data_IF_467059192287
#
_entry.id   IF_467059192287
#
_cell.length_a   1.000
_cell.length_b   1.000
_cell.length_c   1.000
_cell.angle_alpha   90.00
_cell.angle_beta   90.00
_cell.angle_gamma   90.00
#
_symmetry.space_group_name_H-M   'P 1'
#
loop_
_entity.id
_entity.type
_entity.pdbx_description
1 polymer ?
#
# COMPACT_ATOMS: atom_id res chain seq x y z
N UNK A 1 32.64 -12.31 92.76
CA UNK A 1 32.51 -12.65 91.29
C UNK A 1 31.59 -12.65 90.62
N UNK A 2 30.08 -12.26 91.73
CA UNK A 2 29.01 -13.22 90.58
C UNK A 2 28.35 -11.68 90.42
N UNK A 3 28.64 -10.59 90.58
CA UNK A 3 27.87 -9.60 89.64
C UNK A 3 28.31 -8.94 88.18
N UNK A 4 29.25 -9.61 88.02
CA UNK A 4 30.02 -9.36 86.75
C UNK A 4 29.36 -10.43 85.71
N UNK A 5 28.91 -11.37 85.91
CA UNK A 5 28.53 -12.71 85.05
C UNK A 5 26.73 -11.79 84.75
N UNK A 6 26.31 -11.41 85.51
CA UNK A 6 24.70 -10.53 85.39
C UNK A 6 24.43 -9.64 84.81
N UNK A 7 25.63 -8.87 84.70
CA UNK A 7 25.11 -7.42 83.89
C UNK A 7 25.61 -8.36 82.11
N UNK A 8 26.38 -8.97 81.93
CA UNK A 8 26.57 -9.54 80.87
C UNK A 8 25.38 -10.51 80.09
N UNK A 9 25.29 -10.81 80.63
CA UNK A 9 23.86 -12.16 80.16
C UNK A 9 22.72 -11.42 79.69
N UNK A 10 22.06 -9.85 80.73
CA UNK A 10 21.46 -9.45 79.99
C UNK A 10 21.88 -8.20 79.21
N UNK A 11 22.87 -7.74 78.80
CA UNK A 11 23.37 -6.90 77.71
C UNK A 11 23.26 -8.14 76.41
N UNK A 12 23.86 -8.87 76.32
CA UNK A 12 23.21 -9.86 75.36
C UNK A 12 21.93 -10.67 75.12
N UNK A 13 21.05 -10.82 75.89
CA UNK A 13 19.78 -10.63 75.60
C UNK A 13 18.81 -9.69 75.18
N UNK A 14 19.30 -8.43 75.27
CA UNK A 14 18.98 -7.08 74.68
C UNK A 14 19.21 -7.49 73.35
N UNK A 15 20.53 -7.27 73.14
CA UNK A 15 20.92 -7.30 71.64
C UNK A 15 19.89 -8.16 70.82
N UNK A 16 20.18 -9.72 71.20
CA UNK A 16 19.78 -10.19 70.29
C UNK A 16 17.65 -10.21 70.42
N UNK A 17 17.49 -9.12 71.00
CA UNK A 17 15.85 -9.09 71.09
C UNK A 17 15.99 -8.05 70.43
N UNK A 18 17.07 -7.07 70.09
CA UNK A 18 16.45 -5.95 68.76
C UNK A 18 17.05 -6.57 67.40
N UNK A 19 17.69 -7.15 67.60
CA UNK A 19 18.14 -7.82 66.16
C UNK A 19 17.04 -8.60 65.88
N UNK A 20 16.29 -9.59 66.82
CA UNK A 20 15.17 -9.87 66.07
C UNK A 20 13.74 -9.25 65.52
N UNK A 21 13.80 -8.32 66.46
CA UNK A 21 12.94 -6.90 65.78
C UNK A 21 13.26 -6.33 64.52
N UNK A 22 14.11 -6.37 64.45
CA UNK A 22 14.95 -5.40 63.14
C UNK A 22 14.75 -6.13 62.09
N UNK A 23 15.13 -7.47 62.34
CA UNK A 23 14.56 -8.47 61.02
C UNK A 23 13.49 -9.15 60.94
N UNK A 24 12.50 -9.01 61.69
CA UNK A 24 10.82 -8.91 62.05
C UNK A 24 10.19 -7.56 60.69
N UNK A 25 10.90 -6.55 61.14
CA UNK A 25 10.00 -5.55 60.55
C UNK A 25 10.69 -5.63 59.43
N UNK A 26 12.01 -5.73 58.65
CA UNK A 26 12.69 -5.94 57.32
C UNK A 26 11.98 -6.71 56.65
N UNK A 27 11.53 -7.99 57.33
CA UNK A 27 10.38 -9.06 56.62
C UNK A 27 9.25 -8.74 56.85
N UNK A 28 8.40 -7.48 57.06
CA UNK A 28 7.33 -6.95 57.22
C UNK A 28 7.89 -5.99 56.04
N UNK A 29 8.55 -5.09 56.21
CA UNK A 29 9.10 -4.25 54.83
C UNK A 29 8.57 -4.85 53.33
N UNK A 30 9.63 -5.83 53.24
CA UNK A 30 10.04 -6.90 52.17
C UNK A 30 8.29 -7.37 51.72
N UNK A 31 7.94 -7.97 52.82
CA UNK A 31 6.30 -8.56 52.35
C UNK A 31 5.21 -7.36 51.82
N UNK A 32 5.22 -5.97 52.45
CA UNK A 32 4.71 -5.42 51.96
C UNK A 32 5.19 -4.80 50.50
N UNK A 33 6.12 -4.40 50.17
CA UNK A 33 6.95 -4.32 48.94
C UNK A 33 6.41 -5.19 48.04
N UNK A 34 6.40 -6.87 47.53
CA UNK A 34 5.77 -7.98 47.11
C UNK A 34 4.60 -7.58 46.94
N UNK A 35 3.84 -7.36 48.13
CA UNK A 35 2.08 -7.64 47.80
C UNK A 35 1.62 -6.10 46.94
N UNK A 36 2.43 -5.15 47.44
CA UNK A 36 2.70 -3.63 46.04
C UNK A 36 2.76 -4.14 44.89
N UNK A 37 3.83 -4.92 44.66
CA UNK A 37 4.50 -5.50 43.16
C UNK A 37 3.46 -6.38 42.39
N UNK A 38 2.88 -7.06 42.97
CA UNK A 38 2.17 -8.17 42.86
C UNK A 38 0.51 -7.10 42.77
N UNK A 39 0.05 -5.93 43.43
CA UNK A 39 -1.34 -5.91 43.43
C UNK A 39 -1.04 -4.08 42.17
N UNK A 40 0.25 -3.76 41.79
CA UNK A 40 0.28 -3.24 40.82
C UNK A 40 -0.01 -3.95 39.19
N UNK A 41 1.29 -5.40 39.21
CA UNK A 41 0.85 -6.36 38.19
C UNK A 41 -0.53 -5.92 37.65
N UNK A 42 -1.12 -6.93 38.72
CA UNK A 42 -2.53 -7.54 38.58
C UNK A 42 -3.53 -5.88 37.76
N UNK A 43 -3.33 -4.87 38.93
CA UNK A 43 -4.00 -3.94 38.06
C UNK A 43 -3.57 -3.55 36.65
N UNK A 44 -2.63 -3.76 35.90
CA UNK A 44 -2.20 -3.70 34.76
C UNK A 44 -2.46 -4.56 33.74
N UNK A 45 -2.64 -5.66 34.71
CA UNK A 45 -3.66 -6.70 33.53
C UNK A 45 -4.69 -6.98 33.58
N UNK A 46 -6.03 -6.09 34.41
CA UNK A 46 -7.12 -5.80 34.32
C UNK A 46 -7.44 -4.83 33.75
N UNK A 47 -6.71 -3.79 33.29
CA UNK A 47 -6.49 -2.73 32.50
C UNK A 47 -6.19 -2.97 31.15
N UNK A 48 -5.43 -3.67 30.82
CA UNK A 48 -5.24 -4.47 29.84
C UNK A 48 -6.09 -5.53 29.10
N UNK A 49 -6.69 -5.91 29.97
CA UNK A 49 -8.04 -7.00 29.55
C UNK A 49 -9.27 -5.75 29.16
N UNK A 50 -9.39 -5.08 29.93
CA UNK A 50 -10.53 -4.19 29.29
C UNK A 50 -10.34 -3.53 28.58
N UNK A 51 -9.16 -3.12 27.89
CA UNK A 51 -8.85 -2.44 26.84
C UNK A 51 -9.07 -3.23 25.63
N UNK A 52 -8.81 -4.95 25.99
CA UNK A 52 -9.11 -5.81 24.38
C UNK A 52 -10.21 -5.99 23.84
N UNK A 53 -11.24 -6.10 25.73
CA UNK A 53 -12.75 -5.78 25.44
C UNK A 53 -13.23 -5.46 24.82
N UNK A 54 -12.70 -3.77 25.02
CA UNK A 54 -13.44 -2.38 24.04
C UNK A 54 -12.90 -2.47 22.61
N UNK A 55 -12.23 -2.68 22.09
CA UNK A 55 -11.23 -2.98 21.08
C UNK A 55 -12.50 -4.48 20.71
N UNK A 56 -12.54 -4.97 20.78
CA UNK A 56 -12.99 -6.28 20.46
C UNK A 56 -14.76 -5.93 20.33
N UNK A 57 -15.12 -5.18 21.20
CA UNK A 57 -16.49 -4.73 20.85
C UNK A 57 -16.89 -3.89 19.95
N UNK A 58 -16.05 -2.74 19.56
CA UNK A 58 -15.66 -2.09 18.31
C UNK A 58 -15.32 -2.80 17.65
N UNK A 59 -14.84 -3.65 17.14
CA UNK A 59 -14.48 -4.73 16.01
C UNK A 59 -15.73 -4.86 15.32
N UNK A 60 -16.33 -5.68 16.50
CA UNK A 60 -18.01 -6.29 16.43
C UNK A 60 -18.64 -5.40 15.63
N UNK A 61 -18.72 -3.68 16.35
CA UNK A 61 -19.88 -3.30 15.81
C UNK A 61 -19.74 -2.93 14.63
N UNK A 62 -17.96 -2.60 14.20
CA UNK A 62 -18.06 -1.92 12.44
C UNK A 62 -17.87 -3.07 11.91
N UNK A 63 -18.28 -4.36 12.15
CA UNK A 63 -18.60 -5.78 11.61
C UNK A 63 -19.66 -5.57 11.40
N UNK A 64 -20.60 -5.81 12.31
CA UNK A 64 -22.25 -5.24 12.18
C UNK A 64 -22.69 -4.56 11.54
N UNK A 65 -22.30 -3.17 11.63
CA UNK A 65 -21.99 -1.65 10.25
C UNK A 65 -22.19 -2.18 8.69
N UNK A 66 -21.07 -2.56 8.65
CA UNK A 66 -20.71 -3.62 7.12
C UNK A 66 -21.47 -4.35 6.78
N UNK A 67 -21.45 -5.26 7.59
CA UNK A 67 -22.97 -6.27 7.44
C UNK A 67 -24.75 -5.03 7.00
N UNK A 68 -24.53 -4.49 8.16
CA UNK A 68 -25.72 -4.01 7.34
C UNK A 68 -26.21 -3.15 6.42
N UNK A 69 -24.72 -2.50 6.04
CA UNK A 69 -24.17 -1.53 4.20
C UNK A 69 -24.81 -2.76 3.11
N UNK A 70 -24.38 -4.32 3.90
CA UNK A 70 -24.08 -5.21 2.49
C UNK A 70 -25.64 -5.90 2.03
N UNK A 71 -26.87 -5.51 3.24
CA UNK A 71 -28.19 -5.62 2.96
C UNK A 71 -28.85 -4.55 2.81
N UNK A 72 -28.66 -4.22 1.88
CA UNK A 72 -29.98 -2.76 1.05
C UNK A 72 -31.27 -1.96 1.54
N UNK A 73 -30.94 -1.00 1.73
CA UNK A 73 -31.97 -0.14 2.31
C UNK A 73 -31.63 1.48 1.76
N UNK A 74 -32.23 1.95 0.89
CA UNK A 74 -32.96 3.12 0.47
C UNK A 74 -32.37 4.32 1.59
N UNK A 75 -32.02 4.94 1.46
CA UNK A 75 -32.16 6.33 2.47
C UNK A 75 -31.71 7.62 1.92
N UNK A 76 -32.83 7.90 1.65
CA UNK A 76 -32.10 9.45 0.91
C UNK A 76 -31.97 10.89 2.18
N UNK A 77 -31.13 11.39 1.91
CA UNK A 77 -30.42 12.50 2.62
C UNK A 77 -29.25 13.02 3.46
N UNK A 78 -29.04 14.08 2.50
CA UNK A 78 -27.90 15.58 2.98
C UNK A 78 -27.09 15.04 4.14
N UNK A 79 -25.70 14.96 3.66
CA UNK A 79 -24.97 16.42 4.06
C UNK A 79 -23.39 15.50 4.31
N UNK A 80 -22.97 16.53 3.63
CA UNK A 80 -21.79 17.20 3.77
C UNK A 80 -20.68 16.54 4.61
N UNK A 81 -19.55 15.90 4.05
CA UNK A 81 -18.00 16.63 4.48
C UNK A 81 -17.38 15.89 5.35
N UNK A 82 -15.61 15.24 4.39
CA UNK A 82 -15.18 14.76 5.34
C UNK A 82 -15.47 13.34 5.11
N UNK A 83 -14.58 12.63 4.37
CA UNK A 83 -14.06 11.02 4.39
C UNK A 83 -14.01 10.74 3.08
N UNK A 84 -12.79 11.20 2.48
CA UNK A 84 -12.41 10.93 1.23
C UNK A 84 -10.43 9.99 1.03
N UNK A 85 -10.19 9.70 2.04
CA UNK A 85 -8.16 9.93 2.42
C UNK A 85 -8.36 8.23 2.58
N UNK A 86 -9.40 7.49 3.28
CA UNK A 86 -8.80 6.18 3.81
C UNK A 86 -9.71 5.42 2.95
N UNK A 87 -10.83 5.62 2.02
CA UNK A 87 -11.28 4.42 1.16
C UNK A 87 -10.19 4.12 -0.06
N UNK A 88 -9.40 4.82 -0.77
CA UNK A 88 -8.50 4.69 -1.74
C UNK A 88 -7.50 3.61 -1.46
N UNK A 89 -6.86 3.39 -0.28
CA UNK A 89 -5.86 2.59 0.28
C UNK A 89 -6.21 1.21 0.09
N UNK A 90 -7.41 0.64 0.59
CA UNK A 90 -8.23 -0.43 1.09
C UNK A 90 -8.03 -1.04 -0.71
N UNK A 91 -8.28 -0.38 -1.30
CA UNK A 91 -8.78 -0.99 -1.99
C UNK A 91 -7.94 -2.02 -3.71
N UNK A 92 -6.92 -0.90 -3.80
CA UNK A 92 -5.79 -1.66 -4.70
C UNK A 92 -4.63 -2.44 -3.83
N UNK A 93 -4.87 -2.55 -2.60
CA UNK A 93 -4.05 -4.16 -1.69
C UNK A 93 -4.63 -5.42 -2.18
N UNK A 94 -6.13 -4.80 -1.91
CA UNK A 94 -7.23 -6.47 -2.04
C UNK A 94 -6.87 -6.91 -3.42
N UNK A 95 -6.84 -5.77 -4.71
CA UNK A 95 -6.98 -6.33 -6.21
C UNK A 95 -5.13 -6.48 -6.70
N UNK A 96 -4.13 -5.97 -6.01
CA UNK A 96 -3.09 -6.47 -6.32
C UNK A 96 -2.65 -7.77 -6.39
N UNK A 97 -3.16 -8.75 -5.16
CA UNK A 97 -2.44 -9.76 -4.86
C UNK A 97 -3.55 -10.84 -5.50
N UNK A 98 -4.93 -10.44 -6.68
CA UNK A 98 -6.10 -11.56 -7.22
C UNK A 98 -5.51 -12.18 -8.39
N UNK A 99 -4.33 -11.48 -9.20
CA UNK A 99 -4.23 -11.66 -10.28
C UNK A 99 -3.37 -13.34 -10.00
N UNK A 100 -3.54 -14.20 -10.38
CA UNK A 100 -2.92 -15.67 -10.71
C UNK A 100 -3.71 -16.01 -11.62
N UNK A 101 -3.22 -15.73 -12.90
CA UNK A 101 -4.15 -16.78 -13.91
C UNK A 101 -4.50 -15.89 -15.20
N UNK A 102 -4.07 -14.69 -15.88
CA UNK A 102 -4.29 -14.42 -17.01
C UNK A 102 -3.12 -14.09 -17.96
N UNK A 103 -2.07 -15.10 -17.24
CA UNK A 103 -0.84 -14.95 -18.45
C UNK A 103 -0.97 -16.24 -19.82
N UNK A 104 -0.98 -15.60 -20.64
CA UNK A 104 -1.00 -16.56 -21.78
C UNK A 104 0.18 -17.63 -21.57
N UNK A 105 -0.06 -18.98 -21.41
CA UNK A 105 1.52 -20.06 -21.71
C UNK A 105 2.19 -19.23 -22.35
N UNK A 106 2.27 -18.38 -23.36
CA UNK A 106 3.42 -18.09 -23.83
C UNK A 106 3.94 -17.12 -23.42
N UNK A 107 3.70 -16.24 -22.27
CA UNK A 107 4.71 -15.09 -21.83
C UNK A 107 5.28 -15.98 -20.66
N UNK A 108 5.42 -17.34 -19.91
CA UNK A 108 6.19 -17.89 -19.48
C UNK A 108 7.45 -17.61 -20.01
N UNK A 109 8.66 -17.64 -18.96
CA UNK A 109 9.84 -17.14 -19.33
C UNK A 109 10.67 -18.97 -19.63
N UNK A 110 11.24 -19.21 -20.67
CA UNK A 110 12.00 -20.41 -20.90
C UNK A 110 13.44 -19.90 -20.26
N UNK A 111 14.57 -21.09 -19.84
CA UNK A 111 16.08 -20.80 -19.45
C UNK A 111 16.37 -19.95 -20.78
N UNK A 112 17.03 -19.07 -21.16
CA UNK A 112 17.86 -17.99 -21.82
C UNK A 112 16.88 -16.83 -22.30
N UNK A 113 15.42 -16.98 -22.39
CA UNK A 113 14.88 -15.69 -22.66
C UNK A 113 15.64 -14.27 -22.42
N UNK A 114 15.03 -13.07 -22.78
CA UNK A 114 15.09 -12.24 -22.15
C UNK A 114 14.03 -11.95 -21.82
N UNK A 115 14.21 -11.24 -20.61
CA UNK A 115 13.13 -10.40 -19.34
C UNK A 115 12.72 -8.90 -19.82
N UNK A 116 11.72 -8.93 -20.72
CA UNK A 116 10.77 -7.48 -20.86
C UNK A 116 10.36 -6.97 -19.72
N UNK A 117 11.01 -5.92 -19.00
CA UNK A 117 10.52 -5.31 -17.94
C UNK A 117 10.06 -3.99 -17.96
N UNK A 118 8.62 -3.62 -17.54
CA UNK A 118 8.18 -2.00 -17.84
C UNK A 118 7.59 -1.67 -16.53
N UNK A 119 8.35 -1.17 -15.98
CA UNK A 119 8.46 -0.33 -14.56
C UNK A 119 7.00 0.41 -14.88
N UNK A 120 6.04 0.55 -13.77
CA UNK A 120 5.07 1.13 -14.32
C UNK A 120 4.37 2.12 -13.00
N UNK A 121 4.02 3.15 -12.41
CA UNK A 121 3.71 4.05 -11.56
C UNK A 121 2.49 4.17 -11.68
N UNK A 122 1.73 4.03 -10.45
CA UNK A 122 -0.22 4.62 -10.31
C UNK A 122 0.31 5.84 -9.11
N UNK A 123 -0.68 6.32 -9.18
CA UNK A 123 -0.93 7.59 -8.54
C UNK A 123 -0.70 9.00 -8.32
N UNK A 124 -0.05 8.99 -9.80
CA UNK A 124 1.22 10.60 -9.98
C UNK A 124 0.34 11.50 -10.43
N UNK A 125 0.70 12.59 -10.30
CA UNK A 125 1.51 13.11 -9.40
C UNK A 125 1.43 12.73 -7.78
N UNK A 126 2.44 12.69 -7.40
CA UNK A 126 2.27 12.00 -5.97
C UNK A 126 4.06 12.70 -5.15
N UNK A 127 4.30 12.83 -3.93
CA UNK A 127 4.73 13.54 -2.72
C UNK A 127 6.17 12.79 -3.67
N UNK A 128 6.74 11.61 -3.94
CA UNK A 128 7.89 11.21 -4.60
C UNK A 128 8.25 11.05 -5.80
N UNK A 129 7.52 11.57 -6.86
CA UNK A 129 7.61 11.75 -8.13
C UNK A 129 8.42 12.22 -8.44
N UNK A 130 8.86 13.09 -8.29
CA UNK A 130 10.63 14.13 -9.13
C UNK A 130 11.66 13.04 -8.30
N UNK A 131 11.68 12.72 -6.85
CA UNK A 131 12.93 11.08 -6.51
C UNK A 131 12.41 10.43 -7.56
N UNK A 132 11.64 10.05 -7.74
CA UNK A 132 11.45 8.83 -9.04
C UNK A 132 11.94 9.03 -10.15
N UNK A 133 11.63 10.09 -10.27
CA UNK A 133 12.52 10.91 -12.28
C UNK A 133 13.70 10.59 -11.40
N UNK A 134 14.49 11.31 -10.92
CA UNK A 134 15.95 11.60 -10.88
C UNK A 134 16.41 9.92 -10.57
N UNK A 135 15.92 9.27 -9.76
CA UNK A 135 16.42 7.80 -9.53
C UNK A 135 16.58 7.08 -11.00
N UNK A 136 15.49 7.37 -11.83
CA UNK A 136 15.64 6.81 -13.21
C UNK A 136 16.38 7.46 -13.87
N UNK A 137 16.93 8.56 -14.48
CA UNK A 137 17.52 9.34 -14.96
C UNK A 137 18.96 9.03 -14.53
N UNK A 138 19.82 8.83 -13.24
CA UNK A 138 20.67 8.45 -12.55
C UNK A 138 20.96 6.84 -13.23
N UNK A 139 20.07 5.71 -13.56
CA UNK A 139 20.44 5.01 -14.33
C UNK A 139 19.60 4.59 -15.72
N UNK A 140 19.60 6.04 -16.58
CA UNK A 140 19.04 5.74 -17.99
C UNK A 140 17.71 4.72 -18.48
N UNK A 141 17.16 5.14 -17.00
CA UNK A 141 16.18 3.95 -17.52
C UNK A 141 14.90 5.19 -18.20
N UNK A 142 13.76 4.74 -18.98
CA UNK A 142 12.37 5.07 -18.89
C UNK A 142 11.60 4.00 -18.29
N UNK A 143 10.33 4.62 -17.69
CA UNK A 143 9.37 4.05 -17.44
C UNK A 143 7.95 4.81 -18.03
N UNK A 144 6.66 4.21 -17.61
CA UNK A 144 5.33 4.64 -17.28
C UNK A 144 4.77 5.02 -16.33
N UNK A 145 4.08 5.99 -16.23
CA UNK A 145 3.46 7.27 -15.13
C UNK A 145 1.79 6.81 -15.70
N UNK A 146 1.12 5.92 -14.97
CA UNK A 146 -0.56 6.35 -14.96
C UNK A 146 -0.95 7.51 -13.98
N UNK A 147 -1.04 8.25 -14.02
CA UNK A 147 -1.48 9.13 -13.96
C UNK A 147 -3.44 9.74 -13.74
N UNK A 148 -2.86 10.65 -12.30
CA UNK A 148 -4.63 11.00 -12.13
C UNK A 148 -4.49 12.16 -12.20
N UNK A 149 -5.49 12.96 -12.42
CA UNK A 149 -5.49 14.24 -12.24
C UNK A 149 -4.98 15.30 -11.27
N UNK A 150 -4.18 16.06 -11.09
CA UNK A 150 -3.92 16.87 -9.90
C UNK A 150 -3.99 18.66 -10.66
N UNK A 151 -4.49 19.26 -9.83
CA UNK A 151 -4.37 20.86 -10.06
C UNK A 151 -3.42 21.56 -8.98
N UNK A 152 -2.50 20.71 -7.94
CA UNK A 152 -1.70 21.28 -7.16
C UNK A 152 -0.98 22.10 -8.01
N UNK A 153 0.03 22.36 -6.83
CA UNK A 153 1.18 23.92 -7.42
C UNK A 153 2.43 22.56 -7.73
N UNK A 154 2.77 22.61 -8.84
CA UNK A 154 3.97 21.89 -9.10
C UNK A 154 3.35 20.75 -10.19
N UNK A 155 2.14 19.79 -10.08
CA UNK A 155 1.50 19.09 -11.11
C UNK A 155 1.64 19.04 -12.39
N UNK A 156 1.49 20.39 -12.83
CA UNK A 156 1.66 20.87 -14.11
C UNK A 156 3.49 20.12 -14.59
N UNK A 157 4.53 20.49 -13.65
CA UNK A 157 5.89 20.82 -14.39
C UNK A 157 6.04 18.71 -14.27
N UNK A 158 5.16 18.67 -13.14
CA UNK A 158 5.32 17.31 -13.12
C UNK A 158 5.37 16.23 -14.68
N UNK A 159 3.95 16.81 -15.34
CA UNK A 159 3.82 15.62 -16.19
C UNK A 159 4.79 16.41 -17.26
N UNK A 160 4.78 17.32 -17.23
CA UNK A 160 5.62 17.96 -18.21
C UNK A 160 7.19 17.46 -18.46
N UNK A 161 7.44 16.86 -17.12
CA UNK A 161 8.98 16.01 -16.63
C UNK A 161 8.98 14.89 -17.09
N UNK A 162 7.65 14.20 -16.95
CA UNK A 162 7.84 12.95 -17.71
C UNK A 162 7.56 12.89 -18.98
N UNK A 163 6.96 13.70 -19.70
CA UNK A 163 7.26 13.87 -21.35
C UNK A 163 8.28 14.12 -21.64
N UNK A 164 9.29 15.07 -21.19
CA UNK A 164 10.07 15.56 -21.76
C UNK A 164 11.43 14.59 -21.62
N UNK A 165 10.99 14.15 -20.53
CA UNK A 165 12.32 13.11 -19.48
C UNK A 165 12.57 11.92 -20.94
N UNK A 166 11.44 11.74 -21.70
CA UNK A 166 11.05 10.27 -22.43
C UNK A 166 10.27 9.08 -22.37
N UNK A 167 9.73 10.03 -20.85
CA UNK A 167 8.90 8.47 -20.53
C UNK A 167 8.06 8.76 -20.92
N UNK A 168 6.85 6.83 -20.54
CA UNK A 168 5.42 7.21 -21.13
C UNK A 168 4.43 7.64 -20.42
N UNK A 169 3.76 8.43 -20.60
CA UNK A 169 2.66 9.05 -20.08
C UNK A 169 1.26 8.10 -20.06
N UNK A 170 0.53 7.22 -19.19
CA UNK A 170 -0.72 6.98 -19.42
C UNK A 170 -1.26 7.46 -18.41
N UNK A 171 -2.93 7.11 -18.74
CA UNK A 171 -4.14 7.72 -17.97
C UNK A 171 -4.26 6.91 -16.83
N UNK A 172 -4.93 6.89 -15.55
CA UNK A 172 -5.33 6.38 -14.66
C UNK A 172 -6.47 6.90 -14.37
N UNK A 173 -7.19 8.10 -13.91
CA UNK A 173 -8.35 8.56 -13.75
C UNK A 173 -8.01 9.93 -13.51
N UNK A 174 -9.03 10.70 -13.61
CA UNK A 174 -9.06 12.41 -13.51
C UNK A 174 -9.58 12.88 -12.02
N UNK A 175 -10.33 12.11 -11.16
CA UNK A 175 -11.00 11.64 -9.90
C UNK A 175 -10.21 11.17 -8.87
N UNK A 176 -9.91 9.78 -9.48
CA UNK A 176 -9.29 8.56 -8.69
C UNK A 176 -10.63 8.14 -7.61
N UNK A 177 -11.26 8.38 -8.28
CA UNK A 177 -12.88 8.07 -6.81
C UNK A 177 -13.48 7.31 -7.99
N UNK A 178 -13.13 5.71 -7.08
CA UNK A 178 -13.81 4.36 -8.06
C UNK A 178 -15.44 4.81 -8.01
N UNK A 179 -15.81 5.12 -6.65
CA UNK A 179 -17.27 5.34 -6.68
C UNK A 179 -18.12 6.12 -7.66
N UNK A 180 -17.39 6.97 -8.27
CA UNK A 180 -17.43 8.06 -9.20
C UNK A 180 -17.41 7.71 -10.32
N UNK A 181 -16.14 6.97 -10.72
CA UNK A 181 -15.91 6.86 -12.01
C UNK A 181 -16.42 5.20 -12.70
N UNK A 182 -16.62 4.26 -11.43
CA UNK A 182 -17.56 3.03 -11.63
C UNK A 182 -19.37 3.84 -11.68
N UNK A 183 -19.41 4.37 -11.73
CA UNK A 183 -21.02 4.75 -11.25
C UNK A 183 -22.00 4.24 -12.70
N UNK A 184 -21.13 4.84 -13.84
CA UNK A 184 -22.01 4.94 -15.29
C UNK A 184 -20.52 4.71 -16.40
N UNK A 185 -21.05 4.11 -16.98
CA UNK A 185 -20.02 4.34 -18.62
C UNK A 185 -20.02 5.54 -19.34
N UNK A 186 -21.18 6.96 -18.54
CA UNK A 186 -21.40 8.00 -18.87
C UNK A 186 -20.12 9.03 -17.66
N UNK A 187 -20.12 8.67 -16.64
CA UNK A 187 -18.83 9.13 -15.89
C UNK A 187 -17.90 8.59 -16.24
N UNK A 188 -17.56 7.50 -16.57
CA UNK A 188 -16.32 6.70 -16.61
C UNK A 188 -15.85 7.72 -18.09
N UNK A 189 -16.41 7.99 -18.71
CA UNK A 189 -16.70 8.72 -19.98
C UNK A 189 -15.88 9.70 -20.06
N UNK A 190 -16.53 10.65 -18.98
CA UNK A 190 -16.46 12.01 -18.95
C UNK A 190 -15.21 11.99 -17.71
N UNK A 191 -14.75 11.38 -16.71
CA UNK A 191 -13.54 11.10 -16.09
C UNK A 191 -12.48 10.89 -16.89
N UNK A 192 -12.30 9.94 -18.14
CA UNK A 192 -11.30 9.38 -18.47
C UNK A 192 -11.04 11.23 -19.65
N UNK A 193 -12.14 11.66 -20.52
CA UNK A 193 -12.04 12.69 -21.89
C UNK A 193 -11.03 13.87 -20.64
N UNK A 194 -12.15 14.06 -19.47
CA UNK A 194 -11.62 15.29 -19.19
C UNK A 194 -9.61 15.28 -18.38
N UNK A 195 -9.30 14.08 -17.91
CA UNK A 195 -8.05 13.31 -17.79
C UNK A 195 -6.86 13.93 -19.20
N UNK A 196 -7.58 13.25 -20.32
CA UNK A 196 -6.79 13.68 -21.64
C UNK A 196 -7.00 14.51 -22.01
N UNK A 197 -7.70 15.44 -21.83
CA UNK A 197 -8.01 16.81 -22.13
C UNK A 197 -6.96 17.78 -21.46
N UNK A 198 -7.09 17.58 -20.16
CA UNK A 198 -5.98 18.05 -19.46
C UNK A 198 -4.55 18.20 -19.59
N UNK A 199 -4.40 16.54 -20.01
CA UNK A 199 -2.78 15.91 -19.99
C UNK A 199 -2.44 16.64 -21.05
N UNK A 200 -3.47 16.95 -22.37
CA UNK A 200 -3.17 17.32 -23.75
C UNK A 200 -2.85 18.89 -23.58
N UNK A 201 -3.27 20.02 -22.95
CA UNK A 201 -2.96 21.29 -23.05
C UNK A 201 -2.10 21.33 -22.11
N UNK A 202 -1.30 20.46 -20.84
CA UNK A 202 -0.69 21.10 -19.93
C UNK A 202 1.06 20.54 -21.01
N UNK A 203 1.01 19.20 -21.45
CA UNK A 203 2.12 18.67 -21.79
C UNK A 203 1.95 18.62 -23.68
N UNK A 204 1.44 18.82 -24.04
CA UNK A 204 1.10 18.78 -25.83
C UNK A 204 0.81 17.22 -26.23
N UNK A 205 0.80 16.24 -25.32
CA UNK A 205 0.97 14.72 -25.69
C UNK A 205 -1.11 14.21 -25.36
N UNK A 206 -1.63 13.50 -26.22
CA UNK A 206 -2.30 12.61 -26.35
C UNK A 206 -2.13 11.36 -25.55
N UNK A 207 -2.16 11.03 -24.20
CA UNK A 207 -1.80 9.62 -24.51
C UNK A 207 -2.81 8.32 -24.61
N UNK A 208 -2.40 7.78 -25.30
CA UNK A 208 -3.75 6.24 -26.07
C UNK A 208 -3.23 5.27 -24.89
N UNK A 209 -3.04 5.08 -23.54
CA UNK A 209 -2.61 4.24 -22.63
C UNK A 209 -3.67 4.53 -21.38
N UNK A 210 -4.19 3.96 -21.13
CA UNK A 210 -5.04 3.74 -19.96
C UNK A 210 -4.88 2.77 -18.66
N UNK A 211 -4.79 2.24 -17.51
CA UNK A 211 -4.81 1.90 -16.44
C UNK A 211 -6.23 1.81 -15.82
N UNK A 212 -7.09 0.95 -15.28
CA UNK A 212 -8.42 1.05 -14.89
C UNK A 212 -7.68 1.16 -13.39
N UNK A 213 -8.72 2.01 -12.81
CA UNK A 213 -8.46 2.41 -11.28
C UNK A 213 -8.98 0.99 -10.35
N UNK A 214 -7.81 -0.11 -9.99
CA UNK A 214 -8.30 -1.47 -9.41
C UNK A 214 -8.15 -2.74 -10.07
N UNK A 215 -7.55 -1.91 -11.61
CA UNK A 215 -7.37 -3.18 -12.80
C UNK A 215 -8.75 -3.12 -13.32
N UNK A 216 -8.59 -3.77 -14.80
CA UNK A 216 -10.32 -3.87 -15.61
C UNK A 216 -10.37 -5.36 -14.88
N UNK A 217 -10.19 -6.43 -14.06
CA UNK A 217 -10.76 -7.05 -13.07
C UNK A 217 -11.16 -6.87 -11.94
N UNK A 218 -11.50 -5.75 -11.72
CA UNK A 218 -11.96 -5.08 -10.21
C UNK A 218 -13.82 -5.72 -10.45
N UNK A 219 -13.73 -5.69 -8.89
CA UNK A 219 -15.65 -6.13 -8.83
C UNK A 219 -15.88 -5.13 -7.89
N UNK A 220 -15.29 -3.56 -7.90
CA UNK A 220 -15.77 -2.69 -7.29
C UNK A 220 -17.33 -2.37 -8.11
N UNK A 221 -16.81 -2.17 -9.38
CA UNK A 221 -18.07 -1.39 -10.27
C UNK A 221 -19.83 -2.60 -10.08
N UNK A 222 -20.37 -1.72 -10.24
CA UNK A 222 -21.67 -2.16 -10.13
C UNK A 222 -22.33 -2.20 -11.92
N UNK A 223 -21.42 -1.56 -13.21
CA UNK A 223 -21.55 -1.82 -13.71
C UNK A 223 -20.44 -2.80 -15.00
N UNK A 224 -20.97 -3.52 -15.93
CA UNK A 224 -19.97 -4.68 -16.17
C UNK A 224 -18.56 -4.16 -16.65
N UNK A 225 -17.46 -4.21 -16.30
CA UNK A 225 -16.16 -3.96 -16.98
C UNK A 225 -16.09 -3.62 -18.11
N UNK A 226 -16.70 -5.17 -18.92
CA UNK A 226 -16.27 -5.25 -20.47
C UNK A 226 -16.87 -4.05 -21.10
N UNK A 227 -18.01 -3.17 -20.29
CA UNK A 227 -18.85 -1.84 -20.84
C UNK A 227 -17.39 -0.89 -20.92
N UNK A 228 -16.97 -0.64 -19.90
CA UNK A 228 -15.87 0.48 -19.74
C UNK A 228 -14.81 -0.06 -20.51
N UNK A 229 -14.15 -1.25 -20.79
CA UNK A 229 -13.48 -1.65 -22.14
C UNK A 229 -13.94 -1.13 -23.55
N UNK A 230 -15.09 -1.88 -23.53
CA UNK A 230 -16.05 -1.33 -24.85
C UNK A 230 -15.58 0.31 -25.32
N UNK A 231 -15.66 0.82 -24.40
CA UNK A 231 -15.93 2.56 -24.74
C UNK A 231 -14.24 2.80 -25.14
N UNK A 232 -12.84 2.17 -24.13
CA UNK A 232 -11.91 2.15 -24.51
C UNK A 232 -11.15 1.48 -26.06
N UNK A 233 -11.93 0.92 -25.81
CA UNK A 233 -11.97 0.06 -27.47
C UNK A 233 -12.07 1.46 -28.92
N UNK A 234 -13.86 1.59 -28.33
CA UNK A 234 -14.03 3.04 -29.53
C UNK A 234 -13.24 3.93 -29.73
N UNK A 235 -12.48 4.61 -28.62
CA UNK A 235 -11.19 5.69 -28.57
C UNK A 235 -10.43 5.21 -29.21
N UNK A 236 -9.51 3.74 -29.06
CA UNK A 236 -8.58 3.66 -29.83
C UNK A 236 -7.57 3.49 -28.77
N UNK A 237 -7.73 3.80 -27.22
CA UNK A 237 -7.20 3.69 -26.04
C UNK A 237 -6.68 1.82 -25.41
N UNK A 238 -5.87 1.78 -25.32
CA UNK A 238 -5.00 0.11 -25.43
C UNK A 238 -5.35 0.71 -23.32
N UNK A 239 -5.47 -0.17 -22.69
CA UNK A 239 -4.92 -0.49 -21.13
C UNK A 239 -3.99 -1.30 -21.00
N UNK A 240 -3.41 -1.26 -19.66
CA UNK A 240 -2.77 -2.22 -19.42
C UNK A 240 -2.99 -2.22 -17.40
N UNK A 241 -3.18 -4.06 -17.33
CA UNK A 241 -3.01 -4.00 -15.92
C UNK A 241 -1.54 -4.40 -15.61
N UNK A 242 -1.98 -5.38 -14.84
CA UNK A 242 -0.32 -5.82 -14.25
C UNK A 242 0.12 -7.28 -14.04
N UNK A 243 0.99 -8.22 -14.36
CA UNK A 243 1.55 -9.21 -13.69
C UNK A 243 2.60 -9.59 -12.72
N UNK A 244 2.91 -8.59 -12.64
CA UNK A 244 3.83 -8.65 -11.62
C UNK A 244 3.81 -7.31 -10.43
N UNK A 245 3.14 -7.60 -8.87
CA UNK A 245 3.37 -6.52 -7.63
C UNK A 245 4.17 -6.28 -7.42
N UNK A 246 4.58 -4.75 -6.64
CA UNK A 246 5.70 -4.76 -5.77
C UNK A 246 5.19 -4.96 -4.33
N UNK A 247 3.98 -5.55 -4.11
CA UNK A 247 3.29 -4.81 -3.05
C UNK A 247 3.54 -3.67 -2.00
N UNK A 248 3.95 -3.05 -2.32
CA UNK A 248 3.81 -1.71 -2.01
C UNK A 248 2.55 -0.29 -2.07
N UNK A 249 1.55 -1.34 -2.04
CA UNK A 249 -0.02 -0.77 -2.15
C UNK A 249 -0.29 -0.81 -0.18
N UNK A 250 0.06 -1.94 0.14
CA UNK A 250 -0.01 -2.38 1.69
C UNK A 250 0.57 -1.17 2.65
N UNK A 251 0.02 -1.11 3.45
CA UNK A 251 -0.15 -0.03 4.65
C UNK A 251 1.17 -0.10 5.14
N UNK A 252 2.23 -1.20 5.15
CA UNK A 252 3.55 -1.59 5.67
C UNK A 252 4.39 -2.42 4.48
N UNK A 253 5.72 -2.08 4.43
CA UNK A 253 6.29 -2.88 3.44
C UNK A 253 7.95 -2.81 3.29
N UNK A 254 8.45 -3.51 3.23
CA UNK A 254 10.09 -3.05 3.47
C UNK A 254 10.40 -3.28 2.08
N UNK A 255 11.85 -2.58 1.86
CA UNK A 255 12.47 -2.53 0.34
C UNK A 255 12.70 -3.96 0.36
N UNK A 256 12.85 -4.96 1.08
CA UNK A 256 13.50 -6.73 0.94
C UNK A 256 12.06 -7.02 -0.01
N UNK A 257 10.72 -6.66 0.82
CA UNK A 257 9.52 -7.18 0.44
C UNK A 257 9.26 -6.58 -1.20
N UNK A 258 9.57 -5.46 -1.55
CA UNK A 258 9.18 -5.07 -2.95
C UNK A 258 10.40 -5.72 -3.96
N UNK A 259 11.48 -6.03 -3.69
CA UNK A 259 13.21 -6.29 -4.11
C UNK A 259 12.35 -7.88 -4.34
N UNK A 260 12.19 -8.36 -3.01
CA UNK A 260 11.57 -9.96 -3.84
C UNK A 260 10.36 -10.33 -4.57
N UNK A 261 8.97 -9.23 -3.85
CA UNK A 261 8.05 -9.44 -4.93
C UNK A 261 8.60 -9.29 -6.59
N UNK A 262 9.23 -8.04 -6.91
CA UNK A 262 9.68 -7.83 -8.46
C UNK A 262 10.23 -8.74 -8.77
N UNK A 263 11.36 -9.06 -8.37
CA UNK A 263 12.71 -10.09 -8.65
C UNK A 263 12.21 -11.01 -9.08
N UNK A 264 11.04 -11.60 -7.66
CA UNK A 264 10.41 -13.35 -8.10
C UNK A 264 9.24 -13.07 -9.02
N UNK A 265 8.89 -12.21 -9.27
CA UNK A 265 7.76 -11.85 -10.72
C UNK A 265 8.24 -12.07 -11.68
N UNK A 266 9.13 -10.88 -12.15
CA UNK A 266 9.88 -10.95 -13.22
C UNK A 266 10.15 -12.35 -13.60
N UNK A 267 10.98 -13.02 -12.84
CA UNK A 267 11.64 -14.21 -12.96
C UNK A 267 10.87 -15.12 -13.77
N UNK A 268 9.68 -15.17 -13.55
CA UNK A 268 8.50 -16.23 -14.50
C UNK A 268 7.90 -15.89 -15.51
N UNK A 269 7.92 -14.36 -16.07
CA UNK A 269 7.36 -13.95 -17.26
C UNK A 269 8.83 -13.26 -17.90
N UNK A 270 8.61 -13.63 -19.70
CA UNK A 270 9.08 -12.88 -20.65
C UNK A 270 8.69 -11.75 -20.80
N UNK A 271 7.36 -11.00 -20.61
CA UNK A 271 7.00 -9.69 -20.50
C UNK A 271 6.52 -9.52 -19.37
N UNK A 272 7.11 -8.74 -18.29
CA UNK A 272 6.49 -8.05 -16.92
C UNK A 272 6.08 -6.44 -17.19
N UNK A 273 4.65 -6.52 -16.84
CA UNK A 273 4.34 -5.18 -16.35
C UNK A 273 4.47 -4.84 -14.87
N UNK A 274 5.38 -4.32 -14.25
CA UNK A 274 5.14 -4.23 -12.83
C UNK A 274 4.69 -3.26 -12.31
N UNK A 275 3.49 -3.61 -11.12
CA UNK A 275 2.85 -2.27 -10.67
C UNK A 275 3.78 -1.62 -9.63
N UNK A 276 3.86 -0.63 -9.63
CA UNK A 276 4.33 0.24 -7.94
C UNK A 276 3.58 1.36 -7.71
N UNK A 277 3.95 2.06 -6.56
CA UNK A 277 2.68 3.05 -6.14
C UNK A 277 3.95 4.58 -5.56
N UNK A 278 3.12 5.76 -6.32
CA UNK A 278 3.44 7.08 -5.50
C UNK A 278 2.77 7.28 -4.72
N UNK A 279 3.04 8.57 -4.01
CA UNK A 279 2.22 8.99 -2.94
C UNK A 279 2.59 8.86 -1.53
N UNK A 280 1.66 9.44 -0.60
CA UNK A 280 2.04 9.67 0.53
C UNK A 280 2.85 8.24 1.18
N UNK A 281 3.80 8.14 2.21
CA UNK A 281 4.61 6.98 2.77
C UNK A 281 4.84 5.89 1.87
N UNK A 282 5.18 6.61 0.42
CA UNK A 282 5.63 5.70 -0.60
C UNK A 282 7.45 5.72 -0.89
N UNK A 283 8.30 6.78 0.60
CA UNK A 283 9.45 6.83 0.16
C UNK A 283 10.09 5.54 -0.24
N UNK A 284 10.02 4.02 0.52
CA UNK A 284 10.41 2.76 0.48
C UNK A 284 10.52 2.50 -1.09
N UNK A 285 9.27 2.40 -2.03
CA UNK A 285 9.19 2.61 -2.98
C UNK A 285 10.66 3.64 -3.91
N UNK A 286 10.96 4.52 -3.46
CA UNK A 286 12.32 4.98 -3.90
C UNK A 286 13.44 4.51 -3.94
N UNK A 287 13.41 4.64 -2.28
CA UNK A 287 14.61 3.94 -1.39
C UNK A 287 15.40 2.75 -2.23
N UNK A 288 14.14 2.19 -2.51
CA UNK A 288 14.88 0.60 -3.50
C UNK A 288 14.97 0.52 -4.95
N UNK A 289 14.01 1.47 -5.39
CA UNK A 289 13.92 2.04 -7.19
C UNK A 289 15.61 1.42 -7.55
N UNK A 290 16.29 2.47 -6.91
CA UNK A 290 17.84 2.02 -7.53
C UNK A 290 18.44 0.86 -7.31
N UNK A 291 18.03 0.16 -6.71
CA UNK A 291 18.92 -1.21 -6.40
C UNK A 291 18.04 -2.39 -6.95
N UNK A 292 16.77 -2.12 -7.29
CA UNK A 292 15.98 -2.82 -8.03
C UNK A 292 16.22 -2.91 -10.05
N UNK A 293 16.56 -1.77 -9.99
CA UNK A 293 17.18 -1.71 -11.17
C UNK A 293 18.29 -1.88 -11.64
N UNK A 294 19.20 -1.55 -10.62
CA UNK A 294 20.31 -2.05 -10.90
C UNK A 294 20.62 -3.39 -11.15
N UNK A 295 19.67 -4.64 -10.27
CA UNK A 295 19.27 -5.79 -10.02
C UNK A 295 19.10 -6.21 -11.60
N UNK A 296 17.94 -5.93 -11.77
CA UNK A 296 17.35 -6.27 -13.00
C UNK A 296 18.38 -6.07 -14.39
N UNK A 297 18.63 -5.36 -14.41
CA UNK A 297 20.10 -4.52 -15.52
C UNK A 297 21.38 -6.22 -15.31
N UNK A 298 21.63 -6.38 -14.28
CA UNK A 298 22.47 -7.36 -14.34
C UNK A 298 22.10 -8.63 -14.35
N UNK A 299 20.96 -9.11 -13.95
CA UNK A 299 20.27 -10.23 -14.79
C UNK A 299 20.31 -10.16 -15.98
N UNK A 300 20.44 -9.04 -17.12
CA UNK A 300 20.21 -8.79 -18.36
C UNK A 300 18.39 -8.53 -18.66
N UNK A 301 17.70 -8.22 -17.59
CA UNK A 301 16.15 -7.65 -18.22
C UNK A 301 16.52 -6.46 -18.87
N UNK A 302 15.66 -6.04 -20.18
CA UNK A 302 15.54 -4.87 -21.00
C UNK A 302 14.25 -4.25 -20.03
N UNK A 303 14.72 -3.00 -19.63
CA UNK A 303 13.86 -2.31 -18.71
C UNK A 303 13.44 -1.06 -19.42
N UNK A 304 11.96 -1.31 -20.24
CA UNK A 304 11.70 -0.33 -20.98
C UNK A 304 10.03 0.42 -20.76
N UNK A 305 9.88 1.58 -21.53
CA UNK A 305 8.82 2.40 -20.94
C UNK A 305 7.72 1.52 -22.15
N UNK A 306 6.38 1.63 -21.72
CA UNK A 306 5.41 1.19 -22.43
C UNK A 306 5.09 1.95 -23.77
N UNK A 307 4.93 0.80 -24.83
CA UNK A 307 4.58 1.78 -26.36
C UNK A 307 3.43 0.92 -27.10
N UNK A 308 3.36 1.04 -28.25
CA UNK A 308 2.41 0.98 -29.23
C UNK A 308 2.95 -0.66 -29.34
N UNK A 309 3.89 -0.95 -29.45
CA UNK A 309 4.79 -2.74 -29.62
C UNK A 309 4.73 -3.76 -28.53
N UNK A 310 4.40 -2.93 -27.16
CA UNK A 310 4.20 -3.61 -25.88
C UNK A 310 3.38 -4.75 -26.14
N UNK A 311 3.51 -5.64 -25.57
CA UNK A 311 2.33 -6.84 -25.36
C UNK A 311 1.87 -6.65 -24.43
N UNK A 312 0.30 -6.87 -24.47
CA UNK A 312 -0.95 -6.20 -23.35
C UNK A 312 -0.62 -7.25 -22.20
N UNK A 313 -0.89 -6.74 -21.18
CA UNK A 313 -1.19 -7.48 -19.99
C UNK A 313 -2.56 -7.12 -19.65
N UNK A 314 -3.62 -7.98 -19.90
CA UNK A 314 -5.03 -7.72 -19.31
C UNK A 314 -5.90 -8.53 -18.64
N UNK A 315 -7.08 -8.78 -17.91
CA UNK A 315 -7.78 -8.97 -17.05
C UNK A 315 -8.91 -9.60 -17.83
N UNK A 316 -9.59 -8.45 -18.43
CA UNK A 316 -10.00 -8.83 -19.46
C UNK A 316 -9.77 -8.34 -20.55
N UNK A 317 -9.89 -9.35 -21.59
CA UNK A 317 -9.37 -9.18 -22.42
C UNK A 317 -9.85 -8.37 -23.71
N UNK A 318 -9.44 -7.47 -23.87
CA UNK A 318 -9.90 -5.97 -25.25
C UNK A 318 -11.13 -6.60 -26.26
N UNK A 319 -10.02 -7.55 -27.13
CA UNK A 319 -10.64 -8.46 -28.04
C UNK A 319 -11.63 -9.67 -27.89
N UNK A 320 -11.79 -9.77 -26.74
CA UNK A 320 -13.05 -10.17 -26.09
C UNK A 320 -14.57 -9.56 -25.89
N UNK A 321 -14.15 -8.55 -25.75
CA UNK A 321 -15.39 -7.18 -25.70
C UNK A 321 -15.70 -6.66 -27.27
N UNK A 322 -16.97 -7.44 -27.41
CA UNK A 322 -17.46 -6.51 -29.00
C UNK A 322 -17.92 -4.80 -28.48
#
# INVERSE_FOLDING_TARGET
MDMILYVGGLCMANNDSELLNQERQRRKRINRMKTGIIMTIAIWMLVSLLAIIILSVQVFQLNKQMAAISTGGIITGNNTGIQNVEEQALDEESYANVVTGIDTEDNFAAEGDVHKVYLTFNSVPGDNTNDILDVLAQYDVKATFFVVGSEEEGAAEIYQRIVNEGHTIGMHSYSNQYSLIYSSTKAFKEDYVKLSDYLYELTGTRSKFYRFPGGSGNEISNVNMAEFVHILNQEQITYFDWNVSAGDAASSYSMEDVLTNVLDGVSKYKTSVVLLHDGPNKSTTVEVLGSLIQTLQSQGAEILPIDENTNVIQYIKADSVE
#
